data_IF_883091257964
#
_entry.id   IF_883091257964
#
_cell.length_a   1.000
_cell.length_b   1.000
_cell.length_c   1.000
_cell.angle_alpha   90.00
_cell.angle_beta   90.00
_cell.angle_gamma   90.00
#
_symmetry.space_group_name_H-M   'P 1'
#
loop_
_entity.id
_entity.type
_entity.pdbx_description
1 polymer ?
#
# COMPACT_ATOMS: atom_id res chain seq x y z
N UNK A 1 -8.05 11.10 -30.48
CA UNK A 1 -7.49 9.89 -29.33
C UNK A 1 -6.34 10.72 -29.27
N UNK A 2 -5.84 10.35 -28.22
CA UNK A 2 -4.53 10.95 -27.44
C UNK A 2 -4.19 9.71 -26.57
N UNK A 3 -2.89 9.63 -27.14
CA UNK A 3 -2.07 7.89 -27.42
C UNK A 3 -1.14 8.20 -25.86
N UNK A 4 -1.17 9.62 -25.35
CA UNK A 4 -0.05 9.65 -24.38
C UNK A 4 -0.96 9.13 -23.16
N UNK A 5 -2.36 9.40 -22.53
CA UNK A 5 -2.89 8.22 -21.51
C UNK A 5 -2.75 6.80 -21.27
N UNK A 6 -2.50 6.74 -22.81
CA UNK A 6 -2.90 5.00 -23.13
C UNK A 6 -1.02 4.34 -22.76
N UNK A 7 -0.62 4.59 -23.15
CA UNK A 7 1.19 4.66 -22.88
C UNK A 7 1.11 4.99 -21.12
N UNK A 8 1.14 5.49 -20.47
CA UNK A 8 1.33 5.90 -18.97
C UNK A 8 0.34 4.63 -18.41
N UNK A 9 -0.89 4.33 -18.61
CA UNK A 9 -1.53 3.22 -18.23
C UNK A 9 -1.18 2.35 -18.18
N UNK A 10 -0.43 1.72 -19.57
CA UNK A 10 0.25 0.41 -19.89
C UNK A 10 1.67 0.31 -18.37
N UNK A 11 1.90 1.54 -18.84
CA UNK A 11 3.19 1.85 -18.29
C UNK A 11 3.28 1.59 -16.37
N UNK A 12 2.15 2.23 -15.79
CA UNK A 12 1.76 1.87 -14.11
C UNK A 12 0.84 0.73 -13.74
N UNK A 13 0.46 -0.20 -14.60
CA UNK A 13 -0.18 -1.07 -14.89
C UNK A 13 1.34 -2.74 -14.17
N UNK A 14 1.97 -1.95 -15.42
CA UNK A 14 3.43 -3.10 -15.03
C UNK A 14 3.64 -3.03 -14.06
N UNK A 15 3.95 -1.67 -13.59
CA UNK A 15 4.65 -1.18 -12.09
C UNK A 15 3.84 -1.73 -11.11
N UNK A 16 2.65 -1.69 -11.53
CA UNK A 16 1.60 -2.37 -10.50
C UNK A 16 1.90 -4.14 -10.00
N UNK A 17 1.92 -4.35 -11.30
CA UNK A 17 2.14 -6.43 -11.21
C UNK A 17 3.54 -6.59 -10.95
N UNK A 18 4.49 -5.36 -10.68
CA UNK A 18 5.90 -5.98 -10.59
C UNK A 18 6.10 -6.07 -9.33
N UNK A 19 5.07 -5.32 -8.24
CA UNK A 19 5.07 -5.27 -6.70
C UNK A 19 4.23 -6.47 -6.59
N UNK A 20 4.87 -7.63 -5.24
CA UNK A 20 3.80 -8.02 -4.47
C UNK A 20 3.49 -8.11 -2.88
N UNK A 21 2.02 -8.49 -2.90
CA UNK A 21 1.72 -8.39 -1.22
C UNK A 21 2.34 -10.13 -0.92
N UNK A 22 2.87 -10.58 -0.24
CA UNK A 22 3.41 -11.69 -0.15
C UNK A 22 2.54 -12.53 1.42
N UNK A 23 2.31 -11.24 2.32
CA UNK A 23 1.54 -11.80 3.16
C UNK A 23 0.85 -10.11 4.04
N UNK A 24 -0.51 -10.39 3.65
CA UNK A 24 -1.48 -9.49 4.00
C UNK A 24 -2.20 -9.70 5.56
N UNK A 25 -1.99 -8.60 6.30
CA UNK A 25 -3.42 -8.68 7.35
C UNK A 25 -4.84 -9.30 7.07
N UNK A 26 -4.96 -9.93 8.20
CA UNK A 26 -6.32 -10.67 7.85
C UNK A 26 -7.18 -9.71 8.24
N UNK A 27 -7.50 -8.48 8.76
CA UNK A 27 -8.43 -7.50 9.28
C UNK A 27 -8.64 -6.60 8.21
N UNK A 28 -10.30 -6.14 8.34
CA UNK A 28 -10.42 -5.67 7.33
C UNK A 28 -10.25 -4.14 8.09
N UNK A 29 -10.15 -3.02 7.09
CA UNK A 29 -10.42 -1.16 7.92
C UNK A 29 -11.18 -0.83 9.33
N UNK A 30 -11.27 -0.21 9.76
CA UNK A 30 -12.02 0.37 10.74
C UNK A 30 -13.14 1.18 9.49
N UNK A 31 -14.64 1.19 9.99
CA UNK A 31 -15.48 1.98 9.29
C UNK A 31 -15.07 3.72 9.78
N UNK A 32 -14.37 3.87 10.84
CA UNK A 32 -14.33 5.26 11.67
C UNK A 32 -13.01 5.39 12.02
N UNK A 33 -12.45 6.54 12.39
CA UNK A 33 -10.93 7.00 12.89
C UNK A 33 -9.98 6.19 12.15
N UNK A 34 -8.79 5.86 12.41
CA UNK A 34 -7.63 5.76 12.32
C UNK A 34 -7.09 3.66 11.66
N UNK A 35 -6.77 3.89 10.77
CA UNK A 35 -6.24 2.09 10.98
C UNK A 35 -4.71 1.99 10.68
N UNK A 36 -3.95 1.43 11.43
CA UNK A 36 -2.66 0.95 11.04
C UNK A 36 -2.35 -0.03 10.26
N UNK A 37 -1.31 -0.27 9.45
CA UNK A 37 -0.86 -1.14 8.86
C UNK A 37 0.65 -1.45 8.62
N UNK A 38 0.82 -1.63 9.60
CA UNK A 38 2.56 -1.95 9.45
C UNK A 38 2.53 -3.01 9.26
N UNK A 39 4.20 -3.21 8.11
CA UNK A 39 4.55 -4.21 7.30
C UNK A 39 6.37 -4.06 7.69
N UNK A 40 6.54 -5.42 6.91
CA UNK A 40 8.20 -5.58 6.46
C UNK A 40 7.90 -5.08 4.82
N UNK A 41 8.88 -4.48 4.50
CA UNK A 41 9.10 -4.13 2.95
C UNK A 41 10.54 -4.42 2.95
N UNK A 42 10.64 -5.28 1.80
CA UNK A 42 11.58 -6.20 1.21
C UNK A 42 11.93 -5.85 -0.30
N UNK A 43 12.76 -5.19 -0.42
CA UNK A 43 13.86 -4.61 -1.81
C UNK A 43 15.46 -5.34 -2.19
N UNK A 44 15.20 -5.75 -3.26
CA UNK A 44 16.56 -5.59 -3.59
C UNK A 44 17.25 -4.40 -3.23
N UNK A 45 18.69 -4.37 -3.70
CA UNK A 45 19.32 -3.13 -3.85
C UNK A 45 19.35 -2.92 -4.82
N UNK A 46 19.93 -1.31 -5.28
CA UNK A 46 20.17 -1.04 -6.57
C UNK A 46 21.49 -1.38 -7.07
N UNK A 47 22.60 -1.81 -6.40
CA UNK A 47 23.84 -2.22 -6.58
C UNK A 47 23.84 -3.57 -6.44
N UNK A 48 25.14 -3.99 -7.37
CA UNK A 48 25.58 -5.69 -7.84
C UNK A 48 26.09 -5.91 -6.86
N UNK A 49 25.94 -5.56 -5.62
CA UNK A 49 26.40 -6.33 -4.32
C UNK A 49 25.51 -7.33 -3.64
N UNK A 50 24.34 -7.63 -4.61
CA UNK A 50 23.19 -8.97 -4.07
C UNK A 50 22.48 -8.32 -3.03
N UNK A 51 23.36 -7.19 -2.55
CA UNK A 51 22.24 -7.16 -1.09
C UNK A 51 20.78 -6.81 -1.36
N UNK A 52 20.01 -7.35 -0.22
CA UNK A 52 18.35 -6.88 0.41
C UNK A 52 18.20 -5.89 1.07
N UNK A 53 17.49 -5.05 1.16
CA UNK A 53 16.99 -4.05 2.29
C UNK A 53 15.94 -4.24 2.44
N UNK A 54 15.78 -4.50 4.03
CA UNK A 54 14.02 -5.14 4.89
C UNK A 54 14.45 -3.23 5.89
N UNK A 55 12.82 -3.39 5.45
CA UNK A 55 12.35 -2.00 6.08
C UNK A 55 11.05 -2.55 6.77
N UNK A 56 10.96 -2.00 7.90
CA UNK A 56 9.99 -1.87 8.69
C UNK A 56 9.37 -0.65 8.86
N UNK A 57 8.19 -0.66 8.74
CA UNK A 57 7.07 0.29 8.73
C UNK A 57 5.83 0.04 8.96
N UNK A 58 4.91 1.50 9.48
CA UNK A 58 3.81 1.42 8.97
C UNK A 58 2.95 2.57 8.05
N UNK A 59 1.95 2.21 7.65
CA UNK A 59 1.28 2.79 6.77
C UNK A 59 -0.07 3.08 7.99
N UNK A 60 -0.11 4.30 8.06
CA UNK A 60 -1.64 5.02 8.28
C UNK A 60 -2.57 5.73 7.76
N UNK A 61 -3.71 4.69 7.94
CA UNK A 61 -5.42 5.27 7.29
C UNK A 61 -6.17 6.09 7.91
N UNK A 62 -6.33 7.49 7.17
CA UNK A 62 -7.20 8.15 8.52
C UNK A 62 -8.11 8.43 7.52
N UNK A 63 -9.38 8.31 8.47
CA UNK A 63 -10.64 8.99 7.26
C UNK A 63 -11.32 10.42 7.72
N UNK A 64 -11.60 11.25 7.06
CA UNK A 64 -11.74 12.58 7.55
C UNK A 64 -13.16 12.26 7.99
N UNK A 65 -13.61 12.91 9.44
CA UNK A 65 -14.52 12.99 9.94
C UNK A 65 -15.43 13.96 9.35
N UNK A 66 -14.92 14.92 8.64
CA UNK A 66 -15.87 15.96 8.18
C UNK A 66 -16.14 15.78 6.59
N UNK A 67 -17.18 16.05 6.25
CA UNK A 67 -17.58 15.94 4.95
C UNK A 67 -16.67 16.53 3.93
N UNK A 68 -15.64 16.31 3.33
CA UNK A 68 -14.34 16.49 2.39
C UNK A 68 -14.85 17.00 0.98
N UNK A 69 -15.10 17.94 0.25
CA UNK A 69 -15.59 18.23 -0.64
C UNK A 69 -15.25 17.23 -1.80
N UNK A 70 -16.02 17.15 -2.89
CA UNK A 70 -16.12 15.55 -3.42
C UNK A 70 -14.97 15.77 -5.07
N UNK A 71 -14.28 16.56 -4.46
CA UNK A 71 -13.16 17.31 -5.61
C UNK A 71 -11.48 16.93 -5.13
N UNK A 72 -12.05 16.83 -3.89
CA UNK A 72 -10.48 16.44 -2.72
C UNK A 72 -10.15 14.97 -3.77
N UNK A 73 -8.80 14.05 -4.20
CA UNK A 73 -8.41 13.29 -4.17
C UNK A 73 -7.94 12.38 -2.61
N UNK A 74 -7.04 10.97 -3.08
CA UNK A 74 -6.33 10.35 -1.67
C UNK A 74 -5.62 11.65 -1.27
N UNK A 75 -4.90 11.85 -0.31
CA UNK A 75 -4.01 12.25 0.40
C UNK A 75 -2.60 11.23 0.77
N UNK A 76 -1.51 11.37 -0.09
CA UNK A 76 -0.29 10.46 0.43
C UNK A 76 1.31 11.05 1.36
N UNK A 77 1.50 11.10 2.08
CA UNK A 77 2.60 11.51 2.95
C UNK A 77 3.38 10.52 2.53
N UNK A 78 4.63 11.01 2.73
CA UNK A 78 6.03 9.87 3.50
C UNK A 78 6.24 8.58 2.48
N UNK A 79 5.48 8.32 1.88
CA UNK A 79 5.72 7.46 0.39
C UNK A 79 6.61 8.73 -0.69
N UNK A 80 7.92 8.15 -0.66
CA UNK A 80 8.62 8.52 -1.46
C UNK A 80 9.79 7.87 -2.17
N UNK A 81 9.11 7.48 -3.31
CA UNK A 81 10.07 6.91 -4.42
C UNK A 81 10.16 8.00 -5.71
N UNK A 82 11.17 8.13 -6.19
CA UNK A 82 11.51 8.81 -7.08
C UNK A 82 11.15 8.76 -8.56
N UNK A 83 9.73 8.02 -8.83
CA UNK A 83 9.39 7.16 -9.88
C UNK A 83 7.64 7.06 -9.75
N UNK A 84 7.22 7.03 -8.75
CA UNK A 84 6.39 6.56 -8.65
C UNK A 84 4.82 6.94 -8.23
N UNK A 85 5.04 8.57 -7.71
CA UNK A 85 3.61 8.99 -7.11
C UNK A 85 2.52 9.80 -7.94
N UNK A 86 3.29 11.05 -8.62
CA UNK A 86 2.54 11.47 -8.98
C UNK A 86 1.65 10.79 -9.91
N UNK A 87 1.58 10.23 -11.52
CA UNK A 87 0.88 9.77 -11.92
C UNK A 87 0.16 8.13 -11.45
N UNK A 88 0.29 7.85 -10.65
CA UNK A 88 -0.20 6.50 -9.90
C UNK A 88 -1.10 7.21 -9.47
N UNK A 89 -2.12 8.10 -8.78
CA UNK A 89 -3.43 8.71 -8.00
C UNK A 89 -4.36 8.87 -9.77
N UNK A 90 -3.60 9.52 -10.60
CA UNK A 90 -4.28 9.62 -12.28
C UNK A 90 -4.76 8.09 -12.42
N UNK A 91 -3.97 7.05 -12.95
CA UNK A 91 -3.60 5.76 -12.84
C UNK A 91 -5.04 5.18 -12.06
N UNK A 92 -4.99 5.27 -10.72
CA UNK A 92 -6.36 4.68 -10.17
C UNK A 92 -7.83 5.22 -10.03
N UNK A 93 -7.17 6.79 -10.40
CA UNK A 93 -8.72 7.58 -11.02
C UNK A 93 -9.50 6.65 -12.32
N UNK A 94 -8.30 6.64 -13.20
CA UNK A 94 -8.94 5.90 -14.74
C UNK A 94 -9.24 4.69 -14.66
N UNK A 95 -9.22 4.03 -14.03
CA UNK A 95 -9.50 2.57 -13.60
C UNK A 95 -10.95 2.59 -13.35
N UNK A 96 -12.02 3.96 -12.59
CA UNK A 96 -12.69 4.10 -12.01
C UNK A 96 -13.12 3.81 -10.40
N UNK A 97 -11.82 3.61 -10.08
CA UNK A 97 -11.63 3.33 -8.49
C UNK A 97 -11.81 4.52 -7.42
N UNK A 98 -13.09 4.85 -7.32
CA UNK A 98 -13.62 5.92 -6.29
C UNK A 98 -12.78 5.58 -4.87
N UNK A 99 -11.49 6.07 -4.76
CA UNK A 99 -10.79 5.93 -3.61
C UNK A 99 -11.58 7.05 -2.64
N UNK A 100 -11.88 6.43 -1.83
CA UNK A 100 -12.44 7.74 -0.75
C UNK A 100 -11.66 8.40 -0.05
N UNK A 101 -11.66 9.81 0.14
CA UNK A 101 -11.14 10.98 0.40
C UNK A 101 -10.78 10.29 2.12
N UNK A 102 -9.62 9.73 1.96
CA UNK A 102 -8.44 9.59 2.71
C UNK A 102 -7.15 9.74 3.14
N UNK A 103 -6.46 9.84 3.78
CA UNK A 103 -5.52 10.16 4.08
C UNK A 103 -4.23 9.06 4.71
N UNK A 104 -3.28 8.68 3.80
CA UNK A 104 -1.89 7.51 3.74
C UNK A 104 -1.34 8.56 4.14
N UNK A 105 -0.58 8.03 5.57
CA UNK A 105 0.54 8.41 5.73
C UNK A 105 1.67 7.39 5.85
N UNK A 106 3.16 7.10 5.16
CA UNK A 106 3.93 5.90 6.21
C UNK A 106 4.80 6.84 6.72
N UNK A 107 5.31 5.98 8.18
CA UNK A 107 6.35 5.94 8.61
C UNK A 107 7.10 4.89 8.28
N UNK A 108 7.98 4.75 7.87
CA UNK A 108 9.53 3.90 7.54
C UNK A 108 10.91 4.18 8.71
N UNK A 109 11.11 2.83 9.19
CA UNK A 109 12.42 3.10 9.73
C UNK A 109 13.41 3.06 8.73
N UNK A 110 15.00 2.79 9.24
CA UNK A 110 15.91 2.35 7.97
C UNK A 110 15.88 1.03 7.76
N UNK A 111 16.41 1.16 6.64
CA UNK A 111 16.21 -0.42 6.15
C UNK A 111 17.68 -1.43 6.34
N UNK A 112 17.68 -2.37 7.24
CA UNK A 112 18.51 -3.49 7.12
C UNK A 112 18.99 -4.07 5.91
N UNK A 113 20.13 -4.15 5.75
CA UNK A 113 20.71 -4.40 4.40
C UNK A 113 21.38 -5.92 4.93
N UNK A 114 20.87 -6.96 4.04
CA UNK A 114 21.04 -8.73 4.14
C UNK A 114 21.40 -8.56 2.91
N UNK A 115 22.40 -10.15 3.25
CA UNK A 115 22.52 -10.53 1.63
C UNK A 115 21.69 -12.41 0.91
N UNK A 116 21.11 -12.62 1.91
CA UNK A 116 20.02 -13.59 1.82
C UNK A 116 19.33 -13.04 0.58
N UNK A 117 18.57 -13.94 -0.42
CA UNK A 117 17.73 -13.17 -1.42
C UNK A 117 16.17 -12.94 -0.68
N UNK A 118 15.94 -12.28 -1.76
CA UNK A 118 14.30 -11.82 -1.83
C UNK A 118 13.54 -13.02 -1.57
N UNK A 119 13.25 -13.64 -2.05
CA UNK A 119 12.41 -14.72 -1.87
C UNK A 119 13.18 -15.63 -0.34
N UNK A 120 14.20 -15.79 0.37
CA UNK A 120 15.06 -16.05 1.52
C UNK A 120 14.01 -15.37 2.30
N UNK A 121 14.26 -13.86 2.09
CA UNK A 121 13.97 -12.88 3.16
C UNK A 121 12.51 -12.98 3.84
N UNK A 122 11.71 -13.05 2.73
CA UNK A 122 10.36 -13.07 2.80
C UNK A 122 10.00 -14.33 3.26
N UNK A 123 10.48 -15.37 2.76
CA UNK A 123 9.83 -16.83 3.81
C UNK A 123 10.55 -16.93 5.41
N UNK A 124 11.78 -16.22 5.65
CA UNK A 124 12.40 -16.24 7.28
C UNK A 124 11.33 -14.93 7.65
N UNK A 125 10.79 -13.90 6.98
CA UNK A 125 10.07 -12.92 7.66
C UNK A 125 8.25 -13.60 8.53
N UNK A 126 7.81 -14.24 6.73
CA UNK A 126 6.78 -15.12 7.37
C UNK A 126 6.68 -16.00 8.31
N UNK A 127 7.67 -16.90 8.48
CA UNK A 127 8.13 -17.93 8.97
C UNK A 127 8.41 -17.36 10.56
N UNK A 128 8.77 -16.25 10.51
CA UNK A 128 8.93 -15.65 12.06
C UNK A 128 7.72 -15.30 12.75
N UNK A 129 6.82 -14.69 12.11
CA UNK A 129 5.60 -13.86 12.20
C UNK A 129 4.40 -15.17 12.59
N UNK A 130 4.66 -16.27 11.60
CA UNK A 130 3.95 -16.97 12.06
C UNK A 130 4.25 -17.95 13.55
N UNK A 131 5.26 -17.86 13.69
CA UNK A 131 6.06 -18.04 15.27
C UNK A 131 5.66 -17.42 16.44
N UNK A 132 5.76 -16.31 15.40
CA UNK A 132 5.52 -15.39 17.16
C UNK A 132 3.82 -15.26 17.37
N UNK A 133 2.90 -16.05 16.49
CA UNK A 133 1.41 -15.66 16.22
C UNK A 133 1.27 -13.84 16.20
N UNK A 134 1.82 -13.17 15.12
CA UNK A 134 1.52 -11.83 14.75
C UNK A 134 1.20 -12.16 13.30
N UNK A 135 -0.15 -11.69 13.56
CA UNK A 135 -1.07 -11.69 12.31
C UNK A 135 -1.49 -10.31 11.69
N UNK A 136 -0.73 -9.27 12.71
CA UNK A 136 -1.08 -7.52 12.13
C UNK A 136 -0.22 -7.17 11.32
N UNK A 137 0.86 -8.17 10.60
CA UNK A 137 1.81 -7.32 9.88
C UNK A 137 2.08 -7.58 9.20
N UNK A 138 2.45 -7.12 7.81
CA UNK A 138 2.18 -7.64 6.13
C UNK A 138 3.50 -7.68 6.18
N UNK A 139 3.74 -8.29 5.03
CA UNK A 139 5.07 -8.56 4.48
C UNK A 139 4.90 -8.26 2.76
N UNK A 140 6.15 -7.47 2.05
CA UNK A 140 5.56 -6.97 0.85
C UNK A 140 6.80 -6.99 0.35
N UNK A 141 6.96 -7.18 -1.36
CA UNK A 141 8.16 -7.05 -1.36
C UNK A 141 8.42 -6.55 -2.90
N UNK A 142 9.25 -5.61 -3.36
CA UNK A 142 9.25 -4.80 -4.52
C UNK A 142 10.75 -4.64 -5.40
N UNK A 143 10.43 -4.54 -6.66
CA UNK A 143 11.87 -4.48 -7.14
C UNK A 143 12.43 -3.43 -6.64
N UNK A 144 13.86 -2.63 -6.84
CA UNK A 144 14.33 -1.54 -7.01
C UNK A 144 13.77 -0.39 -7.34
N UNK A 145 13.20 0.45 -6.24
CA UNK A 145 12.29 1.77 -6.77
C UNK A 145 10.93 1.95 -6.45
N UNK A 146 10.88 0.80 -6.40
CA UNK A 146 9.57 0.33 -6.28
C UNK A 146 8.53 0.04 -5.14
N UNK A 147 9.15 0.34 -4.11
CA UNK A 147 8.77 0.15 -2.78
C UNK A 147 7.50 0.97 -2.29
N UNK A 148 7.41 2.41 -2.58
CA UNK A 148 6.42 3.32 -2.74
C UNK A 148 4.99 2.39 -3.57
N UNK A 149 5.24 2.14 -3.93
CA UNK A 149 4.27 1.24 -5.00
C UNK A 149 3.98 -0.28 -4.66
N UNK A 150 4.18 -0.52 -3.93
CA UNK A 150 4.26 -1.61 -2.88
C UNK A 150 3.18 -1.49 -1.90
N UNK A 151 3.70 -0.49 -0.80
CA UNK A 151 2.78 -0.24 0.34
C UNK A 151 1.56 0.68 -0.37
N UNK A 152 1.17 1.34 -1.61
CA UNK A 152 0.33 2.29 -2.14
C UNK A 152 -0.53 1.24 -2.43
N UNK A 153 -0.51 -0.18 -3.27
CA UNK A 153 -1.04 -0.99 -3.58
C UNK A 153 -1.83 -1.99 -2.77
N UNK A 154 -0.86 -2.18 -1.08
CA UNK A 154 -1.46 -2.80 -0.35
C UNK A 154 -2.30 -1.60 0.53
N UNK A 155 -1.88 -0.97 0.84
CA UNK A 155 -3.39 0.24 1.26
C UNK A 155 -4.54 0.36 0.47
N UNK A 156 -4.41 0.44 -0.86
CA UNK A 156 -5.41 0.86 -1.30
C UNK A 156 -6.68 -1.08 -1.87
N UNK A 157 -5.50 -2.04 -2.04
CA UNK A 157 -6.66 -3.06 -1.74
C UNK A 157 -6.91 -3.40 -0.65
N UNK A 158 -6.71 -3.10 0.58
CA UNK A 158 -7.36 -3.18 1.77
C UNK A 158 -8.36 -2.12 1.83
N UNK A 159 -8.12 -1.28 1.60
CA UNK A 159 -9.22 -0.40 1.59
C UNK A 159 -10.37 -1.01 0.98
N UNK A 160 -10.43 -1.19 -0.19
CA UNK A 160 -11.50 -1.89 -1.07
C UNK A 160 -11.79 -3.27 -0.57
N UNK A 161 -11.47 -4.15 -0.28
CA UNK A 161 -11.61 -5.21 0.67
C UNK A 161 -12.20 -4.94 1.36
N UNK A 162 -12.15 -3.53 2.36
CA UNK A 162 -12.83 -3.37 3.70
C UNK A 162 -14.67 -2.61 3.43
N UNK A 163 -14.73 -2.09 2.13
CA UNK A 163 -15.34 -1.12 2.01
C UNK A 163 -16.72 -1.91 1.77
N UNK A 164 -17.00 -2.69 1.37
CA UNK A 164 -18.79 -3.37 1.75
C UNK A 164 -19.27 -3.61 3.06
N UNK A 165 -18.27 -3.61 4.17
CA UNK A 165 -18.23 -3.96 5.13
C UNK A 165 -18.79 -2.88 6.02
N UNK A 166 -17.67 -1.68 5.83
CA UNK A 166 -17.69 -0.09 5.77
C UNK A 166 -19.28 0.36 5.95
N UNK A 167 -19.60 0.13 4.42
CA UNK A 167 -20.80 0.78 3.98
C UNK A 167 -21.98 0.31 4.82
N UNK A 168 -22.04 -0.87 5.01
CA UNK A 168 -23.01 -1.49 5.92
C UNK A 168 -23.17 -1.14 7.26
N UNK A 169 -21.78 -0.56 7.82
CA UNK A 169 -22.04 -0.04 9.45
C UNK A 169 -22.50 1.30 9.09
N UNK A 170 -21.98 1.70 7.70
CA UNK A 170 -23.00 3.51 7.33
C UNK A 170 -24.33 3.62 7.69
N UNK A 171 -24.47 2.67 6.87
CA UNK A 171 -26.40 2.14 6.49
C UNK A 171 -27.10 2.10 8.08
N UNK A 172 -26.30 1.25 8.93
CA UNK A 172 -26.87 0.50 9.65
C UNK A 172 -27.09 1.83 11.14
N UNK A 173 -26.12 2.77 10.71
CA UNK A 173 -26.32 4.26 12.02
C UNK A 173 -26.62 5.01 11.06
N UNK A 174 -27.91 4.82 9.83
CA UNK A 174 -28.30 6.26 9.36
C UNK A 174 -27.36 7.19 8.71
N UNK A 175 -25.24 6.95 8.46
CA UNK A 175 -24.78 7.58 8.18
C UNK A 175 -24.83 7.89 6.10
N UNK A 176 -25.22 6.80 6.02
CA UNK A 176 -25.53 6.39 4.48
C UNK A 176 -26.81 6.25 3.97
N UNK A 177 -27.04 6.59 3.05
CA UNK A 177 -28.90 6.28 2.61
C UNK A 177 -29.18 4.65 1.82
#
# INVERSE_FOLDING_TARGET
>A
MDFSHFDQAAHFRRLWEAVRIERAMPYALFTFGTTELPYYLVVAANSDDGLVGVTKGQVTITRPTILTPDNMGPEFEGFLDENGEEGMVEFLMARGMHIPNMKFANNAGRADMVSDSVEEVVTKLIKRLDQEEEDRVAVLSAPPGLGSVALIRYAIEKSIESAPGNIAELQERGLLP
#
